data_IF_468164184238
#
_entry.id   IF_468164184238
#
_cell.length_a   1.000
_cell.length_b   1.000
_cell.length_c   1.000
_cell.angle_alpha   90.00
_cell.angle_beta   90.00
_cell.angle_gamma   90.00
#
_symmetry.space_group_name_H-M   'P 1'
#
loop_
_entity.id
_entity.type
_entity.pdbx_description
1 polymer ?
#
# COMPACT_ATOMS: atom_id res chain seq x y z
N UNK A 1 -8.96 12.43 18.74
CA UNK A 1 -9.74 11.79 18.47
C UNK A 1 -9.43 10.36 18.37
N UNK A 2 -9.51 9.20 18.68
CA UNK A 2 -9.09 7.93 18.32
C UNK A 2 -8.61 7.69 16.70
N UNK A 3 -8.09 6.95 16.22
CA UNK A 3 -7.82 6.82 14.98
C UNK A 3 -9.13 6.23 14.74
N UNK A 4 -9.50 6.23 13.57
CA UNK A 4 -10.59 5.47 13.23
C UNK A 4 -9.96 4.15 12.96
N UNK A 5 -10.72 2.92 12.74
CA UNK A 5 -10.41 1.49 12.72
C UNK A 5 -9.50 1.88 11.26
N UNK A 6 -8.97 1.26 11.53
CA UNK A 6 -8.07 0.53 9.71
C UNK A 6 -8.79 -0.48 9.06
N UNK A 7 -8.92 0.21 7.77
CA UNK A 7 -10.00 -0.22 6.89
C UNK A 7 -8.99 -0.97 6.03
N UNK A 8 -8.38 -1.74 6.08
CA UNK A 8 -7.59 -2.70 5.87
C UNK A 8 -8.24 -3.59 4.47
N UNK A 9 -7.83 -2.95 3.47
CA UNK A 9 -8.82 -3.75 2.02
C UNK A 9 -8.25 -4.83 2.22
N UNK A 10 -9.01 -6.22 1.82
CA UNK A 10 -8.83 -7.69 1.89
C UNK A 10 -7.98 -7.90 0.82
N UNK A 11 -6.43 -8.86 0.81
CA UNK A 11 -6.00 -8.92 0.14
C UNK A 11 -5.96 -10.83 0.23
N UNK A 12 -5.71 -11.12 -1.00
CA UNK A 12 -5.42 -10.59 -2.21
C UNK A 12 -6.46 -10.31 -3.03
N UNK A 13 -6.16 -9.18 -3.84
CA UNK A 13 -7.27 -8.88 -4.53
C UNK A 13 -7.02 -7.97 -6.06
N UNK A 14 -7.71 -8.29 -7.46
CA UNK A 14 -7.02 -8.28 -8.22
C UNK A 14 -6.76 -6.66 -8.49
N UNK A 15 -6.27 -6.55 -9.47
CA UNK A 15 -5.27 -5.43 -10.06
C UNK A 15 -5.43 -5.03 -11.81
N UNK A 16 -5.51 -4.50 -12.25
CA UNK A 16 -5.48 -4.44 -13.76
C UNK A 16 -4.74 -3.06 -14.36
N UNK A 17 -3.68 -3.34 -15.18
CA UNK A 17 -3.17 -1.90 -16.30
C UNK A 17 -3.58 -2.41 -17.38
N UNK A 18 -3.22 -1.35 -18.61
CA UNK A 18 -3.71 -1.55 -19.85
C UNK A 18 -2.71 -2.77 -20.72
N UNK A 19 -1.29 -2.71 -19.97
CA UNK A 19 -0.07 -3.63 -20.04
C UNK A 19 -0.50 -5.05 -19.32
N UNK A 20 -1.11 -5.36 -18.96
CA UNK A 20 -1.06 -6.72 -17.56
C UNK A 20 -2.44 -6.30 -16.19
N UNK A 21 -1.79 -7.55 -15.64
CA UNK A 21 -2.73 -7.51 -14.59
C UNK A 21 -2.19 -8.49 -13.61
N UNK A 22 -2.61 -8.70 -12.60
CA UNK A 22 -2.39 -9.72 -11.18
C UNK A 22 -3.22 -9.30 -10.15
N UNK A 23 -2.43 -9.78 -9.18
CA UNK A 23 -3.00 -9.98 -7.48
C UNK A 23 -2.26 -8.69 -6.62
N UNK A 24 -3.05 -7.80 -5.65
CA UNK A 24 -2.54 -7.08 -4.72
C UNK A 24 -2.48 -8.02 -3.40
N UNK A 25 -0.99 -8.96 -3.04
CA UNK A 25 -0.89 -9.91 -2.45
C UNK A 25 -0.74 -9.22 -0.52
N UNK A 26 0.23 -8.28 -0.47
CA UNK A 26 0.03 -7.26 0.53
C UNK A 26 -0.12 -5.77 0.76
N UNK A 27 -0.90 -5.46 1.23
CA UNK A 27 -1.07 -3.26 1.70
C UNK A 27 -0.78 -3.17 3.00
N UNK A 28 0.08 -2.08 2.70
CA UNK A 28 0.13 -1.87 4.08
C UNK A 28 -0.48 -0.23 4.14
N UNK A 29 -1.49 0.03 4.88
CA UNK A 29 -2.38 1.99 5.13
C UNK A 29 -2.36 2.41 6.05
N UNK A 30 -2.38 3.39 5.98
CA UNK A 30 -2.58 4.26 7.20
C UNK A 30 -3.49 5.55 6.94
N UNK A 31 -4.26 5.34 7.92
CA UNK A 31 -5.57 6.51 7.99
C UNK A 31 -5.20 7.80 8.41
N UNK A 32 -4.66 8.32 7.66
CA UNK A 32 -4.06 9.70 7.87
C UNK A 32 -5.24 10.93 7.97
N UNK A 33 -5.00 12.41 8.01
CA UNK A 33 -5.76 13.32 8.67
C UNK A 33 -6.48 13.59 7.21
N UNK A 34 -5.84 13.59 6.02
CA UNK A 34 -6.09 14.26 4.59
C UNK A 34 -6.18 12.83 3.73
N UNK A 35 -5.70 11.88 3.60
CA UNK A 35 -5.71 10.73 3.24
C UNK A 35 -5.09 9.57 3.59
N UNK A 36 -5.31 8.46 3.48
CA UNK A 36 -4.83 7.29 3.21
C UNK A 36 -3.70 6.58 2.24
N UNK A 37 -2.98 6.78 2.75
CA UNK A 37 -1.70 6.75 1.83
C UNK A 37 -1.24 5.06 2.25
N UNK A 38 -0.76 4.57 1.55
CA UNK A 38 -1.18 2.75 0.81
C UNK A 38 0.26 2.26 0.05
N UNK A 39 0.80 1.20 0.35
CA UNK A 39 2.07 0.83 -0.85
C UNK A 39 1.62 -0.71 -0.74
N UNK A 40 1.55 -0.73 -1.53
CA UNK A 40 0.72 -2.45 -2.42
C UNK A 40 1.87 -2.74 -2.93
N UNK A 41 1.84 -4.53 -2.25
CA UNK A 41 3.12 -5.49 -3.31
C UNK A 41 2.10 -6.43 -4.13
N UNK A 42 2.39 -5.97 -5.38
CA UNK A 42 1.51 -6.65 -6.49
C UNK A 42 2.31 -7.69 -7.55
N UNK A 43 1.91 -8.68 -7.32
CA UNK A 43 1.89 -9.84 -8.10
C UNK A 43 1.45 -10.27 -9.41
N UNK A 44 2.47 -10.43 -10.71
CA UNK A 44 2.09 -9.88 -12.26
C UNK A 44 1.25 -11.27 -12.11
N UNK A 45 0.47 -11.77 -12.66
CA UNK A 45 -0.14 -12.76 -13.19
C UNK A 45 0.65 -13.37 -14.58
N UNK A 46 1.00 -14.86 -14.83
CA UNK A 46 1.47 -15.45 -15.37
C UNK A 46 3.23 -15.54 -15.02
N UNK A 47 3.56 -14.78 -14.04
CA UNK A 47 5.00 -14.46 -13.48
C UNK A 47 5.28 -14.67 -12.11
N UNK A 48 5.13 -15.47 -11.58
CA UNK A 48 5.31 -16.17 -10.22
C UNK A 48 6.70 -15.64 -9.65
N UNK A 49 6.91 -14.95 -8.77
CA UNK A 49 7.85 -14.25 -8.15
C UNK A 49 8.34 -12.79 -8.84
N UNK A 50 7.41 -12.53 -9.94
CA UNK A 50 8.18 -10.74 -10.21
C UNK A 50 7.07 -9.93 -9.39
N UNK A 51 7.64 -8.83 -8.99
CA UNK A 51 6.41 -8.22 -7.88
C UNK A 51 6.99 -6.54 -8.39
N UNK A 52 5.79 -6.14 -8.08
CA UNK A 52 5.92 -4.45 -8.36
C UNK A 52 5.87 -3.71 -6.93
N UNK A 53 5.93 -3.09 -6.70
CA UNK A 53 5.84 -1.97 -5.46
C UNK A 53 5.31 -1.11 -5.53
N UNK A 54 4.00 -0.50 -5.37
CA UNK A 54 3.26 0.76 -5.67
C UNK A 54 2.97 1.62 -4.89
N UNK A 55 3.19 2.74 -4.19
CA UNK A 55 3.14 3.60 -4.04
C UNK A 55 1.83 4.45 -4.31
N UNK A 56 0.70 4.33 -3.48
CA UNK A 56 -0.38 5.07 -4.04
C UNK A 56 -1.55 5.83 -2.50
N UNK A 57 -2.65 6.83 -2.72
CA UNK A 57 -3.11 6.90 -1.71
C UNK A 57 -4.96 6.81 -1.93
N UNK A 58 -5.72 6.79 -1.00
CA UNK A 58 -6.90 6.96 -0.97
C UNK A 58 -7.25 8.00 -0.63
N UNK A 59 -8.40 8.93 -1.05
CA UNK A 59 -9.19 9.42 -0.18
C UNK A 59 -10.09 8.80 0.92
N UNK A 60 -10.87 9.01 1.82
CA UNK A 60 -11.57 8.62 3.23
C UNK A 60 -12.59 8.29 2.52
N UNK A 61 -13.12 8.17 1.31
CA UNK A 61 -14.13 7.50 0.84
C UNK A 61 -13.84 6.32 0.00
N UNK A 62 -12.39 6.33 0.40
CA UNK A 62 -12.16 4.94 -0.42
C UNK A 62 -11.58 5.06 -1.76
N UNK A 63 -11.68 6.02 -2.25
CA UNK A 63 -11.38 6.23 -3.64
C UNK A 63 -9.95 6.25 -4.03
N UNK A 64 -9.43 5.64 -4.95
CA UNK A 64 -8.29 5.55 -5.30
C UNK A 64 -7.70 6.85 -6.36
N UNK A 65 -6.63 7.21 -5.99
CA UNK A 65 -5.92 8.68 -6.46
C UNK A 65 -4.86 8.59 -7.37
N UNK A 66 -4.69 9.21 -8.62
CA UNK A 66 -4.20 8.84 -9.43
C UNK A 66 -2.85 10.00 -9.25
N UNK A 67 -2.61 11.24 -8.13
CA UNK A 67 -2.08 12.03 -7.97
C UNK A 67 -1.03 11.14 -7.49
N UNK A 68 0.87 11.49 -7.06
CA UNK A 68 1.85 10.99 -6.53
C UNK A 68 1.59 11.32 -5.13
N UNK A 69 1.62 9.96 -4.31
CA UNK A 69 1.50 10.29 -3.12
C UNK A 69 2.52 10.62 -2.12
N UNK A 70 1.94 11.81 -1.40
CA UNK A 70 3.03 12.26 -0.15
C UNK A 70 2.71 11.59 0.85
N UNK A 71 4.01 11.56 1.56
CA UNK A 71 3.97 11.39 2.78
C UNK A 71 4.15 12.18 3.60
N UNK A 72 3.12 13.10 4.00
CA UNK A 72 3.60 14.70 4.84
C UNK A 72 3.40 14.33 6.64
N UNK A 73 4.48 14.61 6.87
CA UNK A 73 4.38 14.92 8.60
C UNK A 73 4.70 13.06 9.58
N UNK A 74 5.14 13.04 10.94
CA UNK A 74 5.64 12.08 11.60
C UNK A 74 4.28 11.30 11.67
N UNK A 75 3.32 11.58 12.05
CA UNK A 75 2.04 10.59 11.80
C UNK A 75 1.59 9.45 10.96
N UNK A 76 1.70 10.27 9.87
CA UNK A 76 1.74 9.50 8.52
C UNK A 76 3.14 8.48 8.24
N UNK A 77 4.12 8.63 8.72
CA UNK A 77 5.23 7.86 8.41
C UNK A 77 5.57 6.81 9.37
N UNK A 78 5.10 7.23 11.21
CA UNK A 78 5.26 6.58 12.01
C UNK A 78 3.54 5.37 11.61
N UNK A 79 2.85 5.59 11.53
CA UNK A 79 1.71 4.93 10.90
C UNK A 79 1.77 3.90 9.60
N UNK A 80 2.53 4.10 8.52
CA UNK A 80 2.87 3.54 7.45
C UNK A 80 3.90 2.47 7.88
N UNK A 81 5.23 3.06 8.75
CA UNK A 81 6.10 2.38 8.83
C UNK A 81 5.69 0.85 10.16
N UNK A 82 4.54 1.34 11.05
CA UNK A 82 3.71 0.15 11.84
C UNK A 82 2.84 -0.45 11.42
N UNK A 83 2.19 -0.19 9.78
CA UNK A 83 1.26 -0.55 9.51
C UNK A 83 2.40 -2.01 8.28
N UNK A 84 3.54 -1.54 7.96
CA UNK A 84 4.67 -2.59 6.86
C UNK A 84 4.67 -3.38 8.10
N UNK A 85 4.43 -3.85 9.59
CA UNK A 85 4.89 -4.78 10.27
C UNK A 85 3.92 -6.09 9.49
N UNK A 86 2.72 -5.99 9.39
CA UNK A 86 2.06 -6.85 8.98
C UNK A 86 2.09 -7.25 7.42
N UNK A 87 2.91 -6.90 7.19
CA UNK A 87 3.67 -7.01 5.28
C UNK A 87 4.72 -7.98 5.25
N UNK A 88 5.06 -8.73 5.98
CA UNK A 88 6.38 -9.31 5.68
C UNK A 88 7.27 -9.15 4.29
N UNK A 89 6.60 -9.83 3.67
CA UNK A 89 7.44 -9.52 1.85
C UNK A 89 7.67 -8.24 1.37
N UNK A 90 6.30 -7.55 1.80
CA UNK A 90 6.71 -6.28 1.22
C UNK A 90 7.80 -5.27 1.82
N UNK A 91 8.17 -5.59 3.71
CA UNK A 91 9.17 -4.80 4.61
C UNK A 91 10.13 -5.22 3.87
N UNK A 92 10.04 -6.64 3.94
CA UNK A 92 11.29 -6.87 3.29
C UNK A 92 11.66 -6.65 1.77
N UNK A 93 11.39 -6.29 1.00
CA UNK A 93 11.52 -5.35 -0.12
C UNK A 93 11.85 -4.26 -0.14
N UNK A 94 10.77 -3.81 0.53
CA UNK A 94 11.38 -1.83 1.22
C UNK A 94 12.94 -1.86 1.46
N UNK A 95 13.10 -2.57 3.00
CA UNK A 95 14.47 -2.69 3.63
C UNK A 95 15.47 -2.67 2.72
N UNK A 96 15.12 -4.13 1.54
CA UNK A 96 16.16 -4.03 0.82
C UNK A 96 16.69 -2.49 -0.91
N UNK A 97 15.54 -2.22 -0.70
CA UNK A 97 14.99 -0.67 -1.50
C UNK A 97 16.12 0.35 -1.00
N UNK A 98 16.14 0.48 0.41
CA UNK A 98 16.81 1.73 0.90
C UNK A 98 17.76 1.60 2.06
N UNK A 99 18.16 0.40 2.42
CA UNK A 99 19.12 -0.09 3.50
C UNK A 99 18.53 -0.22 4.60
#
# INVERSE_FOLDING_TARGET
>A
MPPAKQTTREVPRPFEFHWGGGQIIEEASYRGRYTEPSIQLLEYEGHPGSYGIRFCYYNHQGRFQRSPMMIDGEDSFEGLRDALRDTPKLRELLRRLAG
#
